data_IF_132339308144
#
_entry.id   IF_132339308144
#
_cell.length_a   1.000
_cell.length_b   1.000
_cell.length_c   1.000
_cell.angle_alpha   90.00
_cell.angle_beta   90.00
_cell.angle_gamma   90.00
#
_symmetry.space_group_name_H-M   'P 1'
#
loop_
_entity.id
_entity.type
_entity.pdbx_description
1 polymer ?
#
# COMPACT_ATOMS: atom_id res chain seq x y z
N UNK A 1 5.85 25.83 8.23
CA UNK A 1 5.12 25.61 7.40
C UNK A 1 5.44 24.91 5.99
N UNK A 2 4.78 24.36 5.83
CA UNK A 2 4.57 23.69 3.95
C UNK A 2 4.99 24.54 3.36
N UNK A 3 6.27 24.60 2.24
CA UNK A 3 6.25 25.39 1.21
C UNK A 3 6.36 24.66 -0.08
N UNK A 4 5.52 25.16 -1.26
CA UNK A 4 5.72 25.00 -2.70
C UNK A 4 6.84 25.52 -2.97
N UNK A 5 8.03 24.56 -3.54
CA UNK A 5 8.83 24.92 -4.80
C UNK A 5 8.50 24.83 -5.83
N UNK A 6 8.96 26.32 -6.74
CA UNK A 6 8.75 26.91 -7.69
C UNK A 6 9.73 26.93 -8.44
N UNK A 7 10.00 26.12 -9.27
CA UNK A 7 11.45 26.60 -10.46
C UNK A 7 11.00 26.69 -11.36
N UNK A 8 11.84 28.51 -11.76
CA UNK A 8 11.93 28.64 -13.22
C UNK A 8 12.28 27.81 -14.12
N UNK A 9 12.12 27.09 -15.23
CA UNK A 9 13.13 26.07 -15.85
C UNK A 9 14.08 26.98 -17.12
N UNK A 10 13.53 28.32 -17.39
CA UNK A 10 14.46 28.99 -18.17
C UNK A 10 15.35 29.70 -17.65
N UNK A 11 14.85 30.12 -16.45
CA UNK A 11 16.18 31.34 -15.92
C UNK A 11 16.84 30.53 -14.34
N UNK A 12 16.71 29.34 -14.08
CA UNK A 12 16.63 28.31 -12.77
C UNK A 12 16.32 29.36 -11.26
N UNK A 13 15.67 30.37 -11.60
CA UNK A 13 15.18 31.05 -10.21
C UNK A 13 14.08 29.84 -9.78
N UNK A 14 14.32 29.91 -8.13
CA UNK A 14 13.71 28.94 -7.22
C UNK A 14 13.00 30.10 -6.38
N UNK A 15 11.23 29.55 -6.22
CA UNK A 15 10.55 30.57 -5.69
C UNK A 15 10.10 30.04 -4.31
N UNK A 16 10.11 29.91 -3.65
CA UNK A 16 9.09 29.23 -2.40
C UNK A 16 8.18 30.28 -1.94
N UNK A 17 7.15 29.62 -1.74
CA UNK A 17 5.51 29.84 -1.36
C UNK A 17 4.98 29.01 -0.42
N UNK A 18 4.36 30.27 0.41
CA UNK A 18 3.25 28.65 1.18
C UNK A 18 2.09 27.80 0.19
N UNK A 19 2.02 26.49 0.97
CA UNK A 19 0.85 26.20 -0.05
C UNK A 19 -0.78 27.07 0.07
N UNK A 20 -1.90 26.97 -1.08
CA UNK A 20 -2.57 27.53 -0.87
C UNK A 20 -3.80 26.47 -0.36
N UNK A 21 -4.91 26.79 0.10
CA UNK A 21 -5.85 25.95 1.08
C UNK A 21 -6.11 24.67 -0.04
N UNK A 22 -6.47 24.86 -1.03
CA UNK A 22 -6.78 23.64 -1.86
C UNK A 22 -5.32 22.71 -2.11
N UNK A 23 -4.15 23.20 -1.86
CA UNK A 23 -2.78 22.19 -2.05
C UNK A 23 -3.17 21.51 -0.63
N UNK A 24 -3.40 21.92 0.40
CA UNK A 24 -3.58 20.96 1.48
C UNK A 24 -4.30 21.01 1.88
N UNK A 25 -5.92 20.66 1.23
CA UNK A 25 -6.86 20.00 1.10
C UNK A 25 -6.71 18.59 0.27
N UNK A 26 -6.46 18.68 -0.57
CA UNK A 26 -5.50 17.55 -1.68
C UNK A 26 -4.56 16.86 -0.95
N UNK A 27 -3.67 17.77 -0.34
CA UNK A 27 -2.49 16.54 0.46
C UNK A 27 -3.29 15.67 1.44
N UNK A 28 -4.08 16.57 2.23
CA UNK A 28 -4.59 15.67 3.28
C UNK A 28 -5.82 15.03 2.62
N UNK A 29 -6.40 14.89 1.58
CA UNK A 29 -7.16 13.73 1.01
C UNK A 29 -6.61 12.86 0.46
N UNK A 30 -4.88 12.76 -0.22
CA UNK A 30 -3.95 12.43 -0.43
C UNK A 30 -3.60 11.17 0.96
N UNK A 31 -3.31 11.94 1.59
CA UNK A 31 -3.01 11.29 2.83
C UNK A 31 -4.13 10.24 3.44
N UNK A 32 -5.48 11.00 3.57
CA UNK A 32 -6.86 10.16 4.04
C UNK A 32 -6.77 8.39 3.19
N UNK A 33 -6.35 8.91 2.08
CA UNK A 33 -7.07 8.12 0.60
C UNK A 33 -5.30 6.70 0.77
N UNK A 34 -4.48 7.15 1.29
CA UNK A 34 -3.11 6.63 1.20
C UNK A 34 -3.46 5.50 2.56
N UNK A 35 -3.90 6.15 3.26
CA UNK A 35 -4.23 5.64 4.86
C UNK A 35 -5.11 4.51 4.80
N UNK A 36 -5.92 4.69 4.36
CA UNK A 36 -7.26 3.71 3.85
C UNK A 36 -6.37 2.42 2.66
N UNK A 37 -6.00 2.73 1.74
CA UNK A 37 -5.27 1.92 0.94
C UNK A 37 -4.35 0.69 1.39
N UNK A 38 -3.58 1.31 2.39
CA UNK A 38 -2.63 0.58 3.43
C UNK A 38 -3.51 -0.28 4.41
N UNK A 39 -4.42 0.09 4.92
CA UNK A 39 -5.53 -0.72 5.17
C UNK A 39 -5.87 -1.64 4.72
N UNK A 40 -6.42 -1.84 3.66
CA UNK A 40 -6.55 -2.60 2.61
C UNK A 40 -6.03 -3.59 2.35
N UNK A 41 -4.80 -3.19 1.96
CA UNK A 41 -3.49 -4.06 1.21
C UNK A 41 -2.90 -4.98 2.84
N UNK A 42 -3.13 -4.43 3.58
CA UNK A 42 -3.37 -5.09 5.01
C UNK A 42 -3.84 -6.45 5.37
N UNK A 43 -5.03 -6.32 5.34
CA UNK A 43 -6.31 -6.64 5.10
C UNK A 43 -6.45 -7.86 4.13
N UNK A 44 -6.21 -7.72 3.20
CA UNK A 44 -5.79 -8.59 1.88
C UNK A 44 -5.17 -9.70 2.16
N UNK A 45 -3.82 -9.19 2.43
CA UNK A 45 -2.37 -9.88 2.99
C UNK A 45 -2.83 -10.65 3.99
N UNK A 46 -4.08 -10.20 5.02
CA UNK A 46 -4.18 -11.05 6.10
C UNK A 46 -5.26 -12.20 5.55
N UNK A 47 -5.91 -11.69 5.01
CA UNK A 47 -6.61 -13.04 4.40
C UNK A 47 -6.41 -13.82 3.14
N UNK A 48 -5.24 -13.92 2.24
CA UNK A 48 -4.50 -14.65 1.79
C UNK A 48 -3.72 -15.41 3.06
N UNK A 49 -3.27 -14.87 3.81
CA UNK A 49 -2.14 -15.68 4.78
C UNK A 49 -3.53 -16.44 5.11
N UNK A 50 -4.30 -15.89 6.12
CA UNK A 50 -5.15 -17.35 6.68
C UNK A 50 -5.72 -18.15 5.53
N UNK A 51 -6.04 -18.08 4.28
CA UNK A 51 -6.64 -18.79 3.39
C UNK A 51 -5.80 -19.65 2.71
N UNK A 52 -4.07 -19.14 3.11
CA UNK A 52 -3.39 -20.26 2.83
C UNK A 52 -2.87 -21.47 3.75
N UNK A 53 -3.07 -20.30 5.30
CA UNK A 53 -3.10 -21.69 5.90
C UNK A 53 -4.58 -22.57 6.57
N UNK A 54 -5.33 -22.08 5.97
CA UNK A 54 -6.56 -22.80 5.79
C UNK A 54 -6.47 -24.29 5.03
N UNK A 55 -6.44 -23.49 4.17
CA UNK A 55 -5.64 -24.91 2.63
C UNK A 55 -5.08 -25.63 3.35
N UNK A 56 -3.42 -25.33 3.86
CA UNK A 56 -2.57 -26.04 4.13
C UNK A 56 -2.62 -27.37 4.90
N UNK A 57 -3.66 -26.89 5.93
CA UNK A 57 -4.53 -27.69 7.02
C UNK A 57 -5.29 -28.52 6.23
N UNK A 58 -6.13 -27.98 5.74
CA UNK A 58 -6.64 -29.03 4.80
C UNK A 58 -6.39 -30.18 4.22
N UNK A 59 -5.24 -29.79 3.27
CA UNK A 59 -4.51 -30.89 2.27
C UNK A 59 -3.69 -31.69 3.13
N UNK A 60 -2.97 -31.12 4.04
CA UNK A 60 -2.87 -32.36 5.47
C UNK A 60 -3.47 -33.50 5.74
N UNK A 61 -5.05 -33.07 5.95
CA UNK A 61 -5.83 -33.68 6.61
C UNK A 61 -6.20 -34.74 5.31
N UNK A 62 -6.08 -34.18 3.74
CA UNK A 62 -6.46 -35.18 3.48
C UNK A 62 -5.39 -36.30 2.48
N UNK A 63 -3.83 -35.90 3.81
CA UNK A 63 -3.22 -37.04 3.81
C UNK A 63 -1.99 -36.88 2.92
N UNK A 64 -1.87 -35.68 1.94
CA UNK A 64 -0.80 -34.94 1.23
C UNK A 64 0.35 -34.71 2.10
N UNK A 65 1.93 -34.78 1.85
CA UNK A 65 2.51 -34.71 2.29
C UNK A 65 2.96 -32.88 2.17
N UNK A 66 3.71 -32.15 3.15
CA UNK A 66 4.36 -31.48 3.07
C UNK A 66 4.75 -30.60 1.84
N UNK A 67 5.28 -31.96 1.28
CA UNK A 67 6.15 -31.35 -0.38
C UNK A 67 5.07 -30.97 -1.39
N UNK A 68 4.10 -32.13 -1.29
CA UNK A 68 2.99 -32.03 -2.33
C UNK A 68 2.07 -30.75 -2.23
N UNK A 69 1.80 -30.27 -0.95
CA UNK A 69 0.93 -29.02 -0.50
C UNK A 69 1.90 -27.79 -0.97
N UNK A 70 3.12 -28.06 -0.74
CA UNK A 70 4.22 -26.72 -1.05
C UNK A 70 4.18 -26.81 -2.60
N UNK A 71 4.29 -28.06 -3.34
CA UNK A 71 4.16 -27.99 -4.92
C UNK A 71 2.80 -27.34 -5.35
N UNK A 72 1.54 -27.91 -4.73
CA UNK A 72 0.53 -27.33 -4.91
C UNK A 72 0.24 -25.68 -4.58
N UNK A 73 0.61 -25.08 -4.04
CA UNK A 73 0.39 -23.59 -3.10
C UNK A 73 1.49 -22.92 -3.72
N UNK A 74 2.75 -23.09 -4.14
CA UNK A 74 3.63 -22.61 -4.86
C UNK A 74 3.53 -21.37 -6.00
#
# INVERSE_FOLDING_TARGET
>A
MTTAIEINCETGEVTERPLTAEEIAANEAAAAQAAADALAAEEAAAAKAAAKASAEGKLAKLGLTADEVAALLG
#
